data_IF_325549924233
#
_entry.id   IF_325549924233
#
_cell.length_a   1.000
_cell.length_b   1.000
_cell.length_c   1.000
_cell.angle_alpha   90.00
_cell.angle_beta   90.00
_cell.angle_gamma   90.00
#
_symmetry.space_group_name_H-M   'P 1'
#
loop_
_entity.id
_entity.type
_entity.pdbx_description
1 polymer ?
#
# COMPACT_ATOMS: atom_id res chain seq x y z
N UNK A 1 -4.11 -26.38 -7.90
CA UNK A 1 -3.79 -25.29 -8.78
C UNK A 1 -2.30 -24.59 -8.43
N UNK A 2 -1.75 -24.64 -9.83
CA UNK A 2 -0.15 -24.19 -9.49
C UNK A 2 0.27 -22.91 -8.83
N UNK A 3 1.39 -23.31 -8.11
CA UNK A 3 1.92 -21.72 -7.03
C UNK A 3 3.29 -21.48 -7.50
N UNK A 4 3.65 -20.63 -7.85
CA UNK A 4 5.36 -20.27 -8.19
C UNK A 4 5.49 -18.61 -7.88
N UNK A 5 6.72 -19.06 -6.68
CA UNK A 5 6.88 -17.85 -6.36
C UNK A 5 8.51 -17.25 -7.07
N UNK A 6 8.95 -16.40 -7.22
CA UNK A 6 10.15 -15.36 -8.34
C UNK A 6 10.11 -14.31 -7.42
N UNK A 7 11.80 -13.82 -7.50
CA UNK A 7 11.84 -12.46 -7.39
C UNK A 7 11.76 -11.37 -8.36
N UNK A 8 11.57 -9.91 -8.13
CA UNK A 8 11.65 -9.58 -9.09
C UNK A 8 12.79 -9.06 -9.81
N UNK A 9 12.24 -8.77 -11.50
CA UNK A 9 13.74 -9.11 -12.24
C UNK A 9 13.89 -10.53 -12.51
N UNK A 10 13.64 -11.32 -12.06
CA UNK A 10 13.74 -12.65 -12.22
C UNK A 10 12.52 -13.21 -13.36
N UNK A 11 13.18 -14.24 -13.95
CA UNK A 11 12.46 -15.26 -15.08
C UNK A 11 11.32 -16.26 -14.11
N UNK A 12 10.16 -16.26 -14.73
CA UNK A 12 9.60 -17.99 -14.49
C UNK A 12 9.20 -18.30 -15.52
N UNK A 13 9.88 -19.55 -15.62
CA UNK A 13 9.80 -20.57 -16.56
C UNK A 13 8.42 -20.93 -16.89
N UNK A 14 8.05 -20.97 -18.33
CA UNK A 14 6.86 -21.86 -19.14
C UNK A 14 7.02 -23.37 -19.11
N UNK A 15 6.90 -24.07 -18.70
CA UNK A 15 6.69 -25.31 -18.93
C UNK A 15 6.43 -26.13 -19.89
N UNK A 16 6.67 -27.52 -20.59
CA UNK A 16 5.97 -28.34 -21.61
C UNK A 16 4.80 -28.88 -20.70
N UNK A 17 3.74 -28.59 -21.63
CA UNK A 17 2.44 -29.76 -20.64
C UNK A 17 2.92 -30.59 -19.60
N UNK A 18 2.52 -30.94 -18.54
CA UNK A 18 2.30 -32.10 -17.95
C UNK A 18 1.61 -31.99 -15.95
N UNK A 19 2.40 -32.85 -15.50
CA UNK A 19 1.39 -32.84 -14.10
C UNK A 19 2.20 -31.74 -13.71
N UNK A 20 1.42 -30.72 -13.07
CA UNK A 20 1.95 -29.21 -12.03
C UNK A 20 2.97 -28.68 -13.04
N UNK A 21 2.74 -28.48 -14.42
CA UNK A 21 3.62 -27.69 -15.43
C UNK A 21 2.95 -26.65 -15.49
N UNK A 22 3.55 -25.16 -14.85
CA UNK A 22 2.70 -23.73 -15.76
C UNK A 22 3.19 -23.63 -17.05
N UNK A 23 2.55 -24.13 -17.28
CA UNK A 23 1.74 -24.12 -19.45
C UNK A 23 1.92 -22.97 -19.95
N UNK A 24 1.88 -22.37 -21.01
CA UNK A 24 1.91 -21.21 -21.69
C UNK A 24 0.21 -20.91 -21.42
N UNK A 25 -0.41 -21.62 -21.10
CA UNK A 25 -2.27 -21.34 -21.32
C UNK A 25 -2.14 -20.95 -20.24
N UNK A 26 -1.88 -21.49 -18.80
CA UNK A 26 -1.47 -20.53 -17.72
C UNK A 26 -0.98 -19.40 -17.78
N UNK A 27 0.16 -19.08 -18.47
CA UNK A 27 0.80 -18.01 -18.42
C UNK A 27 0.48 -16.93 -19.36
N UNK A 28 -0.87 -17.08 -20.08
CA UNK A 28 -1.52 -15.90 -20.60
C UNK A 28 -2.72 -15.85 -20.01
N UNK A 29 -3.20 -16.51 -19.21
CA UNK A 29 -3.93 -16.28 -18.00
C UNK A 29 -3.34 -15.21 -17.48
N UNK A 30 -2.13 -15.55 -16.87
CA UNK A 30 -2.07 -14.38 -16.21
C UNK A 30 -1.49 -12.73 -16.58
N UNK A 31 -1.06 -12.79 -17.96
CA UNK A 31 -0.51 -12.08 -18.70
C UNK A 31 -2.13 -11.03 -18.81
N UNK A 32 -3.70 -11.67 -19.26
CA UNK A 32 -4.34 -11.07 -19.10
C UNK A 32 -5.23 -10.15 -17.68
N UNK A 33 -4.98 -11.25 -16.40
CA UNK A 33 -4.69 -10.47 -15.07
C UNK A 33 -4.22 -9.54 -15.33
N UNK A 34 -3.19 -9.64 -15.18
CA UNK A 34 -1.64 -8.57 -15.48
C UNK A 34 -2.43 -7.22 -16.27
N UNK A 35 -2.95 -7.61 -17.36
CA UNK A 35 -2.93 -6.20 -18.51
C UNK A 35 -4.56 -5.64 -17.69
N UNK A 36 -5.49 -6.23 -16.47
CA UNK A 36 -6.30 -5.47 -15.78
C UNK A 36 -6.06 -5.10 -14.55
N UNK A 37 -4.95 -5.59 -13.97
CA UNK A 37 -4.37 -4.84 -12.68
C UNK A 37 -4.27 -3.58 -12.83
N UNK A 38 -4.57 -2.18 -12.17
CA UNK A 38 -3.67 -0.85 -11.80
C UNK A 38 -2.65 -0.58 -11.83
N UNK A 39 -1.75 -1.54 -11.61
CA UNK A 39 -0.45 -1.53 -11.47
C UNK A 39 0.20 -2.20 -13.33
N UNK A 40 -0.42 -2.85 -13.57
CA UNK A 40 -0.02 -3.51 -14.88
C UNK A 40 0.26 -2.77 -16.26
N UNK A 41 -0.29 -1.69 -16.42
CA UNK A 41 -0.32 -1.15 -17.55
C UNK A 41 -1.32 -1.95 -18.72
N UNK A 42 -1.40 -1.19 -20.10
CA UNK A 42 -2.60 -1.71 -20.71
C UNK A 42 -2.06 -3.13 -21.32
N UNK A 43 -1.34 -3.47 -20.94
CA UNK A 43 -1.01 -4.83 -21.97
C UNK A 43 -0.32 -5.55 -20.52
N UNK A 44 -0.19 -5.46 -19.37
CA UNK A 44 0.28 -6.19 -18.17
C UNK A 44 1.83 -6.30 -17.95
N UNK A 45 2.59 -5.09 -19.10
CA UNK A 45 3.93 -5.04 -19.58
C UNK A 45 4.99 -4.51 -17.94
N UNK A 46 4.11 -3.98 -17.26
CA UNK A 46 4.39 -3.66 -16.04
C UNK A 46 4.54 -4.72 -14.54
N UNK A 47 4.65 -5.91 -14.93
CA UNK A 47 4.03 -6.78 -14.52
C UNK A 47 4.73 -7.82 -14.65
N UNK A 48 4.70 -8.22 -15.97
CA UNK A 48 5.16 -9.71 -16.78
C UNK A 48 5.56 -8.80 -17.91
N UNK A 49 7.20 -8.94 -18.64
CA UNK A 49 7.60 -9.26 -19.92
C UNK A 49 7.55 -10.60 -20.25
N UNK A 50 7.27 -11.19 -21.76
CA UNK A 50 6.64 -11.82 -22.36
C UNK A 50 8.26 -12.50 -23.15
N UNK A 51 8.77 -13.21 -22.45
CA UNK A 51 9.38 -14.01 -23.34
C UNK A 51 9.64 -15.11 -24.31
N UNK A 52 7.69 -15.53 -24.50
CA UNK A 52 7.58 -16.78 -25.27
C UNK A 52 7.61 -18.26 -23.97
N UNK A 53 9.26 -18.36 -23.51
CA UNK A 53 9.40 -19.61 -23.16
C UNK A 53 9.32 -18.94 -21.85
N UNK A 54 9.02 -17.80 -21.00
CA UNK A 54 9.53 -16.88 -19.92
C UNK A 54 9.06 -16.25 -19.83
N UNK A 55 8.41 -15.70 -18.57
CA UNK A 55 7.97 -14.66 -17.43
C UNK A 55 9.13 -13.57 -16.90
N UNK A 56 9.13 -12.53 -17.70
CA UNK A 56 10.06 -11.50 -16.39
C UNK A 56 9.53 -10.53 -15.60
N UNK A 57 9.38 -11.11 -14.32
CA UNK A 57 8.65 -10.47 -13.62
C UNK A 57 9.19 -9.10 -13.17
N UNK A 58 8.84 -7.78 -13.44
CA UNK A 58 8.87 -6.24 -13.67
C UNK A 58 9.39 -5.92 -11.55
N UNK A 59 9.68 -4.53 -11.76
CA UNK A 59 9.18 -3.85 -10.25
C UNK A 59 8.25 -3.80 -9.86
N UNK A 60 7.63 -5.21 -9.51
CA UNK A 60 6.10 -5.09 -8.51
C UNK A 60 5.66 -6.42 -7.47
N UNK A 61 5.78 -6.15 -6.52
CA UNK A 61 5.68 -7.40 -5.59
C UNK A 61 4.22 -7.65 -5.25
N UNK A 62 4.01 -8.85 -4.31
CA UNK A 62 2.95 -9.13 -4.02
C UNK A 62 2.46 -10.40 -4.87
N UNK A 63 1.31 -10.65 -4.74
CA UNK A 63 0.13 -12.42 -5.65
C UNK A 63 -0.43 -11.63 -6.88
N UNK A 64 -0.07 -12.28 -7.52
CA UNK A 64 -1.28 -12.22 -8.84
C UNK A 64 -1.58 -14.01 -9.19
N UNK A 65 -3.53 -13.99 -9.38
CA UNK A 65 -4.13 -15.24 -9.53
C UNK A 65 -5.12 -15.09 -10.70
N UNK A 66 -4.42 -16.25 -10.86
CA UNK A 66 -5.77 -16.43 -13.04
C UNK A 66 -6.17 -18.03 -12.42
N UNK A 67 -6.93 -18.51 -13.20
CA UNK A 67 -7.18 -19.65 -13.00
C UNK A 67 -6.82 -20.82 -13.28
N UNK A 68 -6.50 -21.40 -12.51
CA UNK A 68 -5.69 -22.67 -12.47
C UNK A 68 -4.52 -22.19 -11.73
N UNK A 69 -3.39 -21.30 -11.52
CA UNK A 69 -2.24 -20.51 -11.11
C UNK A 69 -2.37 -19.42 -10.33
N UNK A 70 -1.41 -19.02 -9.60
CA UNK A 70 -1.10 -17.94 -8.79
C UNK A 70 0.55 -18.21 -8.73
N UNK A 71 1.11 -16.74 -8.72
CA UNK A 71 2.15 -16.06 -8.40
C UNK A 71 2.24 -15.35 -7.19
N UNK A 72 3.77 -15.44 -6.80
CA UNK A 72 4.28 -14.75 -5.47
C UNK A 72 5.34 -13.85 -6.21
N UNK A 73 5.81 -12.85 -6.38
CA UNK A 73 6.47 -11.83 -6.71
C UNK A 73 7.22 -11.07 -5.32
N UNK A 74 8.32 -11.58 -5.01
CA UNK A 74 9.13 -11.11 -3.69
C UNK A 74 9.83 -10.40 -3.99
N UNK A 75 10.66 -8.75 -3.65
CA UNK A 75 11.40 -7.74 -3.67
C UNK A 75 12.70 -8.45 -3.65
N UNK A 76 13.61 -7.91 -3.86
CA UNK A 76 14.79 -8.92 -4.21
C UNK A 76 16.03 -7.56 -3.14
N UNK A 77 15.77 -8.25 -1.99
CA UNK A 77 16.21 -7.44 -0.59
C UNK A 77 17.87 -8.34 0.06
N UNK A 78 18.74 -7.93 -0.55
CA UNK A 78 20.28 -8.38 0.23
C UNK A 78 20.20 -8.75 1.66
N UNK A 79 20.97 -9.85 1.54
CA UNK A 79 21.64 -10.11 3.07
C UNK A 79 20.29 -10.71 3.90
N UNK A 80 19.02 -11.55 3.06
CA UNK A 80 17.84 -12.34 3.68
C UNK A 80 17.66 -13.33 2.91
N UNK A 81 18.54 -13.97 2.10
CA UNK A 81 18.87 -15.07 0.83
C UNK A 81 17.90 -14.98 -0.37
N UNK A 82 17.78 -15.69 -0.87
CA UNK A 82 17.02 -15.91 -2.10
C UNK A 82 15.50 -16.52 -2.09
N UNK A 83 14.85 -16.15 -3.33
CA UNK A 83 13.59 -16.46 -3.27
C UNK A 83 13.41 -18.17 -3.11
N UNK A 84 14.52 -18.61 -4.19
CA UNK A 84 14.69 -19.67 -3.95
C UNK A 84 14.96 -20.85 -2.84
N UNK A 85 15.33 -20.44 -2.25
CA UNK A 85 15.54 -21.11 -0.93
C UNK A 85 14.33 -20.52 -0.10
N UNK A 86 13.91 -21.66 1.31
CA UNK A 86 12.43 -21.69 2.16
C UNK A 86 13.11 -20.60 2.86
N UNK A 87 14.32 -20.40 3.51
CA UNK A 87 14.57 -19.45 4.90
C UNK A 87 14.78 -18.12 4.03
N UNK A 88 15.32 -18.14 2.84
CA UNK A 88 15.56 -16.68 2.38
C UNK A 88 13.33 -16.29 2.04
N UNK A 89 13.10 -16.88 1.72
CA UNK A 89 11.81 -16.92 0.88
C UNK A 89 11.00 -16.23 2.13
N UNK A 90 11.58 -16.54 3.40
CA UNK A 90 10.36 -16.67 4.93
C UNK A 90 10.93 -15.25 5.47
N UNK A 91 12.42 -15.02 4.88
CA UNK A 91 13.02 -13.97 5.76
C UNK A 91 12.79 -12.32 4.58
N UNK A 92 12.25 -12.80 3.79
CA UNK A 92 12.30 -11.97 2.52
C UNK A 92 10.40 -11.36 2.85
N UNK A 93 9.61 -12.07 2.70
CA UNK A 93 8.60 -12.29 3.16
C UNK A 93 7.89 -11.48 4.48
N UNK A 94 8.29 -11.68 5.36
CA UNK A 94 8.31 -11.13 6.73
C UNK A 94 8.72 -9.64 6.51
N UNK A 95 10.01 -9.43 5.81
CA UNK A 95 10.38 -8.22 5.78
C UNK A 95 9.22 -7.23 4.70
N UNK A 96 8.53 -7.80 3.59
CA UNK A 96 7.53 -7.29 2.72
C UNK A 96 6.64 -7.11 3.46
N UNK A 97 6.08 -7.48 4.78
CA UNK A 97 4.81 -7.58 5.61
C UNK A 97 5.30 -6.01 6.56
N UNK A 98 6.35 -6.43 6.54
CA UNK A 98 6.67 -5.40 7.41
C UNK A 98 6.65 -3.77 6.76
N UNK A 99 6.86 -3.90 5.95
CA UNK A 99 7.23 -2.73 4.52
C UNK A 99 5.97 -2.22 4.76
N UNK A 100 4.41 -3.11 4.11
CA UNK A 100 3.77 -3.13 3.49
C UNK A 100 2.97 -2.59 5.18
N UNK A 101 3.09 -2.76 6.49
CA UNK A 101 2.37 -2.43 7.65
C UNK A 101 3.03 -1.28 7.88
N UNK A 102 3.97 -1.15 7.85
CA UNK A 102 4.57 0.38 8.26
C UNK A 102 3.79 1.44 7.21
N UNK A 103 4.16 1.00 5.81
CA UNK A 103 3.54 2.09 4.75
C UNK A 103 1.91 2.13 5.22
N UNK A 104 0.88 0.91 5.11
CA UNK A 104 -0.30 1.83 5.68
C UNK A 104 -0.49 1.64 6.94
N UNK A 105 0.19 1.61 7.69
CA UNK A 105 -0.11 2.03 9.01
C UNK A 105 -0.68 0.69 10.11
N UNK A 106 -0.53 -0.22 9.66
CA UNK A 106 -1.23 -1.39 10.11
C UNK A 106 -0.65 -2.02 11.38
N UNK A 107 -0.16 -1.04 12.31
CA UNK A 107 0.40 -1.01 13.76
C UNK A 107 0.61 -2.98 13.90
N UNK A 108 1.68 -3.48 13.40
CA UNK A 108 2.06 -4.59 13.38
C UNK A 108 3.75 -4.43 13.64
N UNK A 109 3.95 -5.21 14.81
CA UNK A 109 5.63 -5.10 15.36
C UNK A 109 6.34 -6.32 13.89
N UNK A 110 7.75 -5.64 14.36
CA UNK A 110 8.82 -6.22 13.96
C UNK A 110 8.51 -7.55 14.27
N UNK A 111 8.52 -8.22 15.39
CA UNK A 111 8.11 -9.77 15.10
C UNK A 111 7.19 -10.45 15.16
N UNK A 112 5.79 -9.48 14.95
CA UNK A 112 5.05 -10.16 14.33
C UNK A 112 4.82 -10.26 12.87
N UNK A 113 5.11 -9.34 12.32
CA UNK A 113 5.94 -9.63 10.75
C UNK A 113 6.46 -10.63 10.54
N UNK A 114 7.82 -11.19 11.00
CA UNK A 114 8.49 -12.12 11.13
C UNK A 114 7.92 -13.31 11.09
N UNK A 115 6.71 -13.24 12.35
CA UNK A 115 6.40 -14.48 12.50
C UNK A 115 5.47 -14.86 11.78
N UNK A 116 4.63 -13.88 10.74
CA UNK A 116 3.79 -14.01 9.82
C UNK A 116 4.52 -14.11 8.43
N UNK A 117 5.59 -13.87 8.20
CA UNK A 117 6.78 -14.43 7.04
C UNK A 117 7.20 -15.98 7.41
N UNK A 118 7.10 -16.39 8.27
CA UNK A 118 7.57 -17.69 8.64
C UNK A 118 6.39 -18.74 8.46
N UNK A 119 4.92 -18.27 8.02
CA UNK A 119 4.12 -19.23 7.49
C UNK A 119 4.33 -20.16 5.82
N UNK A 120 4.11 -21.36 5.99
CA UNK A 120 3.74 -21.75 4.52
C UNK A 120 2.96 -21.19 3.71
N UNK A 121 2.30 -19.83 3.85
CA UNK A 121 1.28 -19.55 3.22
C UNK A 121 1.82 -18.04 2.18
N UNK A 122 1.22 -17.63 1.07
CA UNK A 122 1.75 -16.82 0.11
C UNK A 122 1.41 -15.39 0.94
N UNK A 123 2.05 -14.25 0.62
CA UNK A 123 1.74 -12.96 1.24
C UNK A 123 0.04 -12.55 1.50
N UNK A 124 -0.48 -12.90 0.77
CA UNK A 124 -1.91 -12.62 0.37
C UNK A 124 -2.71 -13.45 1.49
N UNK A 125 -2.89 -14.73 1.66
CA UNK A 125 -3.27 -15.51 2.73
C UNK A 125 -2.58 -15.22 4.15
N UNK A 126 -1.57 -14.49 4.12
CA UNK A 126 -1.04 -14.01 5.68
C UNK A 126 -1.51 -12.86 6.08
N UNK A 127 -1.93 -12.00 5.19
CA UNK A 127 -2.70 -10.96 5.22
C UNK A 127 -4.09 -10.87 5.20
N UNK A 128 -4.71 -11.81 4.63
CA UNK A 128 -6.00 -12.37 4.80
C UNK A 128 -5.97 -13.14 6.40
N UNK A 129 -5.27 -13.82 6.88
CA UNK A 129 -5.35 -14.35 8.37
C UNK A 129 -5.29 -12.99 9.44
N UNK A 130 -4.22 -12.12 8.77
CA UNK A 130 -4.31 -11.09 10.00
C UNK A 130 -5.46 -10.37 9.60
N UNK A 131 -6.04 -10.13 8.82
CA UNK A 131 -7.56 -9.52 9.07
C UNK A 131 -8.95 -9.87 9.67
N UNK A 132 -8.66 -11.26 9.53
CA UNK A 132 -9.66 -11.82 9.95
C UNK A 132 -9.65 -11.76 11.98
N UNK A 133 -7.98 -11.80 12.04
CA UNK A 133 -7.90 -11.91 13.37
C UNK A 133 -8.30 -10.95 13.79
N UNK A 134 -7.76 -9.85 13.69
CA UNK A 134 -8.12 -8.33 14.07
C UNK A 134 -9.51 -7.92 14.14
N UNK A 135 -10.37 -8.39 12.61
CA UNK A 135 -11.97 -7.90 12.96
C UNK A 135 -12.05 -8.79 13.92
N UNK A 136 -12.03 -9.95 13.94
CA UNK A 136 -12.51 -11.00 15.57
C UNK A 136 -12.41 -10.05 16.67
N UNK A 137 -11.13 -10.05 16.88
CA UNK A 137 -10.62 -9.32 18.27
C UNK A 137 -11.45 -7.97 18.52
N UNK A 138 -11.54 -7.24 17.25
CA UNK A 138 -12.06 -5.63 17.85
C UNK A 138 -14.18 -6.32 17.69
N UNK A 139 -14.50 -6.93 17.33
CA UNK A 139 -15.89 -7.32 17.61
C UNK A 139 -16.19 -7.79 18.85
N UNK A 140 -14.82 -8.77 19.71
CA UNK A 140 -15.11 -9.06 20.80
C UNK A 140 -15.87 -7.58 22.07
N UNK A 141 -15.12 -6.36 21.61
CA UNK A 141 -15.36 -5.12 22.03
C UNK A 141 -16.85 -4.83 21.56
N UNK A 142 -17.35 -5.14 20.82
CA UNK A 142 -18.41 -4.70 19.91
C UNK A 142 -18.59 -4.18 18.56
N UNK A 143 -19.48 -4.60 17.64
CA UNK A 143 -19.29 -4.17 16.10
C UNK A 143 -19.99 -2.63 16.22
N UNK A 144 -19.24 -1.60 15.53
CA UNK A 144 -19.84 -0.59 15.81
C UNK A 144 -21.02 -0.04 14.67
N UNK A 145 -21.63 0.87 16.01
CA UNK A 145 -22.95 1.72 15.40
C UNK A 145 -23.06 2.52 15.39
N UNK A 146 -23.86 3.06 14.76
CA UNK A 146 -24.55 4.75 14.61
C UNK A 146 -25.82 4.87 14.61
N UNK A 147 -26.37 5.65 15.03
CA UNK A 147 -27.55 6.58 14.64
C UNK A 147 -28.04 6.99 13.39
N UNK A 148 -28.84 6.58 12.90
CA UNK A 148 -29.07 6.79 11.29
C UNK A 148 -31.01 7.45 11.35
N UNK A 149 -30.86 8.52 10.94
CA UNK A 149 -32.40 8.74 10.72
C UNK A 149 -32.97 8.06 9.46
N UNK A 150 -34.31 7.60 10.75
CA UNK A 150 -35.31 7.12 9.54
C UNK A 150 -36.49 7.41 9.27
N UNK A 151 -37.04 7.17 8.02
CA UNK A 151 -38.32 7.48 7.55
C UNK A 151 -39.43 6.73 7.27
N UNK A 152 -40.55 6.03 7.86
CA UNK A 152 -40.80 4.93 8.04
C UNK A 152 -42.70 5.23 8.25
N UNK A 153 -43.59 4.59 7.79
CA UNK A 153 -44.73 5.09 7.94
C UNK A 153 -45.46 3.34 8.69
N UNK A 154 -45.25 4.25 9.89
CA UNK A 154 -45.52 2.61 10.98
C UNK A 154 -47.00 3.22 11.45
N UNK A 155 -47.73 2.18 12.24
CA UNK A 155 -49.24 2.02 12.70
C UNK A 155 -49.04 3.27 14.04
N UNK A 156 -47.88 3.06 14.73
CA UNK A 156 -47.70 4.02 15.87
C UNK A 156 -46.74 4.95 16.00
N UNK A 157 -46.84 6.25 16.18
CA UNK A 157 -45.78 7.58 16.51
C UNK A 157 -44.42 6.67 17.10
N UNK A 158 -43.38 6.58 15.92
CA UNK A 158 -42.33 6.46 16.78
C UNK A 158 -41.13 7.69 16.51
N UNK A 159 -40.56 8.24 17.01
CA UNK A 159 -39.92 9.83 17.20
C UNK A 159 -40.73 10.93 17.00
N UNK A 160 -40.71 11.77 15.80
CA UNK A 160 -41.37 12.75 15.50
C UNK A 160 -42.12 12.60 13.95
N UNK A 161 -43.11 13.15 13.66
CA UNK A 161 -44.67 13.02 13.02
C UNK A 161 -43.68 14.15 11.31
N UNK A 162 -43.42 13.30 10.17
CA UNK A 162 -43.26 14.03 9.23
C UNK A 162 -44.71 14.74 8.64
N UNK A 163 -44.75 15.87 9.08
CA UNK A 163 -46.29 16.62 8.36
C UNK A 163 -46.28 16.66 7.78
N UNK A 164 -45.69 16.93 6.39
CA UNK A 164 -45.73 17.03 4.99
C UNK A 164 -46.08 15.73 4.55
N UNK A 165 -45.49 15.13 4.78
CA UNK A 165 -45.85 13.07 4.66
C UNK A 165 -46.66 12.96 5.19
N UNK A 166 -46.88 13.25 6.22
CA UNK A 166 -48.55 12.68 6.55
C UNK A 166 -49.80 13.14 5.87
N UNK A 167 -49.80 14.79 5.75
CA UNK A 167 -50.76 15.37 4.61
C UNK A 167 -50.77 15.28 3.31
N UNK A 168 -49.34 14.88 2.44
CA UNK A 168 -49.64 14.56 1.78
C UNK A 168 -49.56 13.13 0.78
N UNK A 169 -48.28 12.12 1.06
CA UNK A 169 -48.43 11.23 0.77
C UNK A 169 -49.61 10.10 1.23
N UNK A 170 -49.61 10.49 2.77
CA UNK A 170 -50.32 9.04 3.80
C UNK A 170 -51.86 10.23 3.86
N UNK A 171 -52.53 11.24 3.10
CA UNK A 171 -53.85 11.44 3.46
C UNK A 171 -54.87 10.72 3.14
N UNK A 172 -54.51 9.54 2.48
CA UNK A 172 -55.64 8.31 1.81
C UNK A 172 -55.26 7.14 2.95
N UNK A 173 -54.27 7.10 4.09
CA UNK A 173 -53.60 6.27 4.65
C UNK A 173 -53.71 6.65 6.22
N UNK A 174 -54.99 6.91 6.89
CA UNK A 174 -54.82 7.03 8.19
C UNK A 174 -54.69 6.18 9.09
N UNK A 175 -54.29 4.52 8.99
CA UNK A 175 -54.15 3.96 9.99
C UNK A 175 -52.27 4.13 10.06
N UNK A 176 -51.33 4.74 9.34
CA UNK A 176 -50.12 4.93 9.30
C UNK A 176 -49.83 6.60 9.60
N UNK A 177 -48.63 6.45 10.17
CA UNK A 177 -47.98 7.93 10.75
C UNK A 177 -46.94 7.79 9.87
N UNK A 178 -46.23 8.78 9.31
CA UNK A 178 -45.11 9.25 8.68
C UNK A 178 -43.81 9.79 9.67
N UNK A 179 -43.01 8.12 10.24
CA UNK A 179 -42.38 8.97 11.07
C UNK A 179 -40.75 9.14 10.80
N UNK A 180 -40.37 10.27 11.32
CA UNK A 180 -39.03 10.25 11.14
C UNK A 180 -38.38 10.19 12.81
N UNK A 181 -37.40 9.26 12.87
CA UNK A 181 -36.70 8.57 14.10
C UNK A 181 -35.16 7.72 14.08
N UNK A 182 -34.71 8.37 14.82
CA UNK A 182 -33.32 7.71 15.03
C UNK A 182 -33.05 6.56 15.15
N UNK A 183 -32.50 5.60 14.63
CA UNK A 183 -32.48 4.23 14.88
C UNK A 183 -30.50 4.07 14.72
N UNK A 184 -30.64 3.13 16.49
CA UNK A 184 -29.12 2.72 16.22
C UNK A 184 -29.18 1.18 15.08
N UNK A 185 -28.57 1.48 14.57
CA UNK A 185 -28.22 0.62 13.44
C UNK A 185 -26.78 -0.25 13.41
N UNK A 186 -26.13 -1.39 12.70
CA UNK A 186 -25.04 -1.85 12.70
C UNK A 186 -24.39 -1.61 11.34
N UNK A 187 -25.63 -1.09 10.28
CA UNK A 187 -25.73 -1.26 8.95
C UNK A 187 -24.76 0.27 8.33
N UNK A 188 -23.79 0.11 8.50
CA UNK A 188 -22.95 1.61 8.16
C UNK A 188 -21.79 1.50 7.70
N UNK A 189 -21.66 2.46 6.32
CA UNK A 189 -20.50 2.42 5.49
C UNK A 189 -19.06 1.35 6.17
N UNK A 190 -18.81 1.70 7.24
CA UNK A 190 -17.36 1.25 7.79
C UNK A 190 -17.77 -0.54 7.79
N UNK A 191 -19.18 -1.03 8.57
CA UNK A 191 -19.21 -2.53 8.27
C UNK A 191 -19.41 -2.89 7.11
N UNK A 192 -19.90 -2.28 6.18
CA UNK A 192 -20.47 -2.58 4.30
C UNK A 192 -19.04 -3.11 3.93
N UNK A 193 -18.07 -2.09 4.24
CA UNK A 193 -16.77 -2.51 4.27
C UNK A 193 -16.11 -3.70 4.28
N UNK A 194 -16.49 -3.70 5.61
CA UNK A 194 -16.02 -5.30 6.06
C UNK A 194 -16.74 -6.23 5.41
N UNK A 195 -17.90 -6.22 5.46
CA UNK A 195 -18.91 -7.16 4.91
C UNK A 195 -18.01 -7.16 3.66
N UNK A 196 -18.20 -6.62 2.54
CA UNK A 196 -17.23 -6.47 0.81
C UNK A 196 -16.37 -7.36 0.57
N UNK A 197 -15.54 -6.79 2.00
CA UNK A 197 -14.05 -7.82 2.65
C UNK A 197 -13.95 -9.16 2.71
N UNK A 198 -15.19 -9.47 3.62
CA UNK A 198 -15.46 -10.87 3.85
C UNK A 198 -15.86 -11.54 2.83
N UNK A 199 -16.91 -10.97 2.23
CA UNK A 199 -17.17 -12.13 0.91
C UNK A 199 -16.44 -11.84 -0.50
N UNK A 200 -15.68 -11.15 -0.29
CA UNK A 200 -14.26 -11.08 -1.49
C UNK A 200 -13.31 -12.23 -1.42
N UNK A 201 -12.96 -12.02 -0.06
CA UNK A 201 -11.48 -12.59 0.67
C UNK A 201 -11.75 -14.34 1.09
N UNK A 202 -13.24 -14.65 0.99
CA UNK A 202 -13.86 -15.61 0.91
C UNK A 202 -13.78 -16.49 -0.69
N UNK A 203 -13.68 -15.23 -1.62
CA UNK A 203 -13.64 -15.99 -2.80
C UNK A 203 -12.23 -16.13 -3.32
N UNK A 204 -11.27 -15.58 -2.44
CA UNK A 204 -10.08 -15.57 -3.15
C UNK A 204 -8.78 -16.57 -2.58
N UNK A 205 -8.94 -16.32 -1.00
CA UNK A 205 -8.21 -17.13 0.11
C UNK A 205 -8.17 -19.00 -0.58
N UNK A 206 -7.47 -19.81 -0.16
CA UNK A 206 -7.56 -21.14 -0.52
C UNK A 206 -6.78 -21.65 0.92
N UNK A 207 -6.53 -20.95 2.12
CA UNK A 207 -6.14 -21.62 3.36
C UNK A 207 -7.33 -21.95 3.75
N UNK A 208 -7.30 -23.50 4.03
CA UNK A 208 -8.79 -24.06 5.13
C UNK A 208 -9.58 -22.73 6.37
N UNK A 209 -7.85 -22.76 6.84
CA UNK A 209 -8.10 -22.23 8.10
C UNK A 209 -8.85 -20.48 8.05
N UNK A 210 -8.44 -19.96 7.00
CA UNK A 210 -8.75 -18.55 6.41
C UNK A 210 -10.17 -18.75 5.95
N UNK A 211 -10.35 -19.79 5.09
CA UNK A 211 -11.63 -19.89 4.68
C UNK A 211 -12.89 -20.06 6.16
N UNK A 212 -12.24 -21.08 6.60
CA UNK A 212 -13.23 -21.08 8.20
C UNK A 212 -14.12 -19.97 9.04
N UNK A 213 -12.58 -19.36 8.95
CA UNK A 213 -12.96 -17.65 9.93
C UNK A 213 -13.55 -16.69 9.38
N UNK A 214 -13.44 -16.99 7.40
CA UNK A 214 -14.03 -15.69 6.75
C UNK A 214 -15.99 -16.29 6.95
N UNK A 215 -15.64 -17.49 6.88
CA UNK A 215 -16.98 -18.23 6.74
C UNK A 215 -17.75 -17.78 8.58
N UNK A 216 -17.08 -18.14 9.54
CA UNK A 216 -17.96 -17.17 11.09
C UNK A 216 -17.94 -15.95 11.01
N UNK A 217 -16.86 -15.48 10.34
CA UNK A 217 -17.05 -13.66 10.04
C UNK A 217 -18.46 -13.09 9.28
N UNK A 218 -18.69 -13.98 8.29
CA UNK A 218 -19.47 -13.63 7.30
C UNK A 218 -20.85 -13.55 8.08
N UNK A 219 -20.97 -14.90 8.74
CA UNK A 219 -21.93 -15.21 9.34
C UNK A 219 -22.46 -14.18 10.71
N UNK A 220 -21.35 -13.48 11.55
CA UNK A 220 -21.71 -12.34 12.12
C UNK A 220 -22.07 -11.17 11.19
N UNK A 221 -21.87 -10.65 10.22
CA UNK A 221 -22.25 -9.49 9.08
C UNK A 221 -23.37 -10.15 8.51
N UNK A 222 -24.33 -11.25 8.47
CA UNK A 222 -25.47 -11.30 8.16
C UNK A 222 -26.65 -10.19 8.24
N UNK A 223 -27.01 -9.88 9.09
CA UNK A 223 -27.28 -8.06 8.95
C UNK A 223 -26.86 -6.92 8.12
N UNK A 224 -25.76 -6.73 7.80
CA UNK A 224 -25.05 -6.01 6.90
C UNK A 224 -25.46 -5.94 5.75
N UNK A 225 -25.59 -4.83 4.94
CA UNK A 225 -25.91 -4.89 3.26
C UNK A 225 -24.40 -5.23 2.99
N UNK A 226 -24.85 -6.35 2.13
CA UNK A 226 -23.83 -6.49 0.89
C UNK A 226 -24.03 -5.36 -0.35
N UNK A 227 -23.15 -4.29 0.14
CA UNK A 227 -22.42 -3.36 -1.00
C UNK A 227 -21.66 -3.65 -1.89
N UNK A 228 -21.50 -3.79 -3.33
CA UNK A 228 -20.63 -4.02 -4.28
C UNK A 228 -19.39 -2.90 -4.50
N UNK A 229 -18.22 -3.26 -4.41
CA UNK A 229 -17.08 -3.22 -3.82
C UNK A 229 -16.70 -1.51 -4.64
N UNK A 230 -17.12 -1.07 -5.59
CA UNK A 230 -17.31 0.14 -6.37
C UNK A 230 -17.97 1.28 -6.22
N UNK A 231 -19.11 0.22 -5.25
CA UNK A 231 -20.31 1.45 -4.68
C UNK A 231 -19.67 1.74 -3.30
N UNK A 232 -18.82 1.54 -2.51
CA UNK A 232 -18.42 1.37 -1.13
C UNK A 232 -17.85 3.32 -0.94
N UNK A 233 -18.80 3.55 -0.14
CA UNK A 233 -19.29 4.75 0.85
C UNK A 233 -17.48 4.89 1.70
N UNK A 234 -16.65 4.85 1.05
CA UNK A 234 -14.89 5.29 2.15
C UNK A 234 -15.25 7.05 2.41
N UNK A 235 -15.66 7.85 1.54
CA UNK A 235 -15.86 9.34 2.09
C UNK A 235 -17.18 9.09 3.37
N UNK A 236 -18.04 8.48 3.68
CA UNK A 236 -19.03 8.71 4.49
C UNK A 236 -18.35 7.90 6.04
N UNK A 237 -17.07 7.29 5.49
CA UNK A 237 -16.55 6.32 7.23
C UNK A 237 -15.55 7.49 7.80
N UNK A 238 -16.74 8.26 8.85
CA UNK A 238 -16.24 9.16 10.11
C UNK A 238 -15.37 8.48 11.02
N UNK A 239 -14.42 8.34 11.26
CA UNK A 239 -13.66 7.71 12.65
C UNK A 239 -13.49 8.72 14.03
N UNK A 240 -13.80 8.72 14.93
CA UNK A 240 -13.89 8.93 15.92
C UNK A 240 -13.89 8.69 17.33
N UNK A 241 -13.16 8.98 18.73
CA UNK A 241 -13.06 8.75 19.60
C UNK A 241 -13.09 7.72 20.33
N UNK A 242 -14.64 7.32 19.45
CA UNK A 242 -15.61 6.10 19.38
C UNK A 242 -15.07 4.84 19.20
N UNK A 243 -14.23 5.10 17.59
CA UNK A 243 -14.37 3.74 17.08
C UNK A 243 -12.49 4.52 16.08
N UNK A 244 -11.61 5.12 16.97
CA UNK A 244 -10.42 4.52 15.77
C UNK A 244 -9.84 3.88 16.16
N UNK A 245 -10.51 2.78 16.99
CA UNK A 245 -9.36 1.32 16.39
C UNK A 245 -9.88 0.63 15.40
N UNK A 246 -10.88 1.04 14.80
CA UNK A 246 -11.32 0.05 13.40
C UNK A 246 -10.35 0.83 12.58
N UNK A 247 -9.63 1.98 12.55
CA UNK A 247 -9.02 2.95 11.53
C UNK A 247 -7.77 1.93 10.45
N UNK A 248 -6.81 0.84 11.93
CA UNK A 248 -6.03 -0.08 10.92
C UNK A 248 -6.99 -1.15 10.41
N UNK A 249 -7.70 -1.81 10.78
CA UNK A 249 -8.48 -2.67 10.12
C UNK A 249 -9.52 -1.96 8.47
N UNK A 250 -9.74 -0.98 8.80
CA UNK A 250 -10.61 0.27 7.93
C UNK A 250 -9.28 -0.01 6.59
N UNK A 251 -8.01 0.85 6.97
CA UNK A 251 -6.90 0.69 5.61
C UNK A 251 -6.59 -0.90 5.52
N UNK A 252 -6.60 -1.90 6.37
CA UNK A 252 -6.36 -3.47 5.95
C UNK A 252 -7.17 -3.58 4.68
N UNK A 253 -8.91 -3.69 5.16
CA UNK A 253 -9.39 -3.61 4.34
C UNK A 253 -9.86 -2.88 2.90
N UNK A 254 -9.22 -1.79 2.80
CA UNK A 254 -8.62 -0.91 1.90
C UNK A 254 -7.75 -1.10 1.05
N UNK A 255 -6.56 -1.97 1.69
CA UNK A 255 -5.07 -2.39 0.91
C UNK A 255 -5.88 -3.79 -0.20
N UNK A 256 -6.66 -4.85 1.15
CA UNK A 256 -7.00 -5.67 0.16
C UNK A 256 -8.21 -5.84 -1.33
N UNK A 257 -8.87 -4.71 -0.98
CA UNK A 257 -9.90 -4.68 -1.99
C UNK A 257 -9.45 -3.52 -2.95
N UNK A 258 -8.64 -2.85 -2.65
CA UNK A 258 -8.00 -2.21 -3.84
C UNK A 258 -7.25 -2.88 -5.22
N UNK A 259 -7.09 -3.94 -5.64
CA UNK A 259 -7.21 -5.12 -6.12
C UNK A 259 -8.08 -5.00 -7.42
N UNK A 260 -9.61 -5.22 -7.08
CA UNK A 260 -10.59 -5.36 -7.60
C UNK A 260 -11.56 -3.77 -8.44
N UNK A 261 -10.74 -3.24 -7.69
CA UNK A 261 -11.66 -1.81 -8.83
C UNK A 261 -11.44 -1.74 -9.90
N UNK A 262 -10.54 -2.90 -11.05
CA UNK A 262 -10.61 -2.75 -12.10
C UNK A 262 -11.43 -4.13 -12.95
N UNK A 263 -11.75 -5.03 -11.93
CA UNK A 263 -12.13 -6.44 -13.14
C UNK A 263 -13.74 -5.66 -13.78
N UNK A 264 -14.09 -4.91 -13.78
CA UNK A 264 -15.82 -4.52 -13.85
C UNK A 264 -15.52 -3.32 -15.35
N UNK A 265 -14.20 -3.04 -15.90
CA UNK A 265 -14.68 -2.24 -16.70
C UNK A 265 -14.20 -2.90 -18.08
N UNK A 266 -13.50 -3.97 -18.45
CA UNK A 266 -12.99 -4.81 -19.19
C UNK A 266 -13.26 -6.44 -19.11
N UNK A 267 -14.24 -6.99 -18.44
CA UNK A 267 -14.71 -8.45 -18.25
C UNK A 267 -14.38 -9.48 -18.86
N UNK A 268 -12.96 -9.90 -18.85
CA UNK A 268 -12.83 -11.19 -19.11
C UNK A 268 -11.92 -11.91 -18.97
N UNK A 269 -10.87 -11.91 -17.88
CA UNK A 269 -10.07 -12.66 -17.39
C UNK A 269 -10.43 -12.63 -15.65
N UNK A 270 -11.36 -13.77 -15.08
CA UNK A 270 -11.18 -13.94 -13.67
C UNK A 270 -9.98 -14.05 -13.34
N UNK A 271 -9.61 -13.46 -12.36
CA UNK A 271 -8.54 -13.28 -11.20
C UNK A 271 -8.36 -12.48 -10.31
N UNK A 272 -7.34 -12.38 -9.50
CA UNK A 272 -6.99 -11.14 -8.45
C UNK A 272 -5.66 -10.87 -8.52
N UNK A 273 -5.46 -9.50 -8.31
CA UNK A 273 -4.16 -8.76 -8.08
C UNK A 273 -4.17 -8.06 -7.02
N UNK A 274 -3.09 -8.55 -6.07
CA UNK A 274 -2.45 -7.34 -5.18
C UNK A 274 -1.21 -7.22 -5.28
N UNK A 275 -0.65 -6.28 -5.86
CA UNK A 275 0.70 -6.30 -6.52
C UNK A 275 1.04 -4.79 -5.73
N UNK A 276 2.40 -4.29 -5.60
CA UNK A 276 2.88 -3.32 -4.86
C UNK A 276 4.30 -2.82 -5.81
N UNK A 277 4.02 -1.52 -6.31
CA UNK A 277 5.50 -0.98 -7.49
C UNK A 277 6.62 -0.61 -6.29
N UNK A 278 7.34 -1.45 -6.53
CA UNK A 278 8.48 -1.39 -5.30
C UNK A 278 8.90 0.09 -4.76
N UNK A 279 9.22 1.18 -5.61
CA UNK A 279 9.44 2.60 -5.86
C UNK A 279 8.86 3.02 -5.05
N UNK A 280 7.26 2.93 -5.08
CA UNK A 280 6.13 3.48 -4.31
C UNK A 280 5.97 3.11 -3.01
N UNK A 281 6.06 1.39 -2.86
CA UNK A 281 6.20 0.98 -1.42
C UNK A 281 7.37 1.73 -0.62
N UNK A 282 8.53 1.82 -1.25
CA UNK A 282 9.31 1.78 -0.63
C UNK A 282 9.90 3.56 0.10
N UNK A 283 8.96 3.95 -1.13
CA UNK A 283 9.04 5.69 -0.39
C UNK A 283 8.60 5.96 0.25
N UNK A 284 7.20 5.56 0.83
CA UNK A 284 6.55 5.60 1.49
C UNK A 284 6.63 4.77 2.81
N UNK A 285 7.77 3.64 2.76
CA UNK A 285 8.49 2.80 3.55
C UNK A 285 9.56 4.39 4.74
N UNK A 286 9.90 4.34 3.59
CA UNK A 286 11.16 5.15 3.78
C UNK A 286 10.67 6.44 4.76
N UNK A 287 9.80 7.77 4.10
CA UNK A 287 9.06 8.62 4.57
C UNK A 287 8.47 8.09 6.14
N UNK A 288 7.72 6.72 6.73
CA UNK A 288 7.16 6.48 7.96
C UNK A 288 8.14 5.98 8.82
N UNK A 289 9.76 5.44 8.25
CA UNK A 289 10.84 5.68 8.92
C UNK A 289 11.35 6.30 9.54
N UNK A 290 11.56 7.91 8.04
CA UNK A 290 11.61 8.58 9.27
C UNK A 290 11.14 9.51 9.76
N UNK A 291 9.68 9.44 9.62
CA UNK A 291 9.13 10.30 10.47
C UNK A 291 9.41 10.03 12.35
N UNK A 292 9.37 8.57 11.99
CA UNK A 292 9.55 7.87 13.47
C UNK A 292 10.74 8.40 13.86
N UNK A 293 11.65 8.38 13.35
CA UNK A 293 13.08 8.73 13.64
C UNK A 293 13.51 10.07 14.05
N UNK A 294 12.41 10.64 13.45
CA UNK A 294 12.73 12.37 13.66
C UNK A 294 11.91 12.84 14.51
N UNK A 295 10.70 11.95 15.23
CA UNK A 295 9.75 12.27 16.37
C UNK A 295 10.67 12.69 17.78
N UNK A 296 10.33 13.98 17.89
CA UNK A 296 11.36 14.64 19.73
C UNK A 296 12.37 15.07 19.00
N UNK A 297 13.00 15.33 17.50
CA UNK A 297 13.88 16.05 17.46
C UNK A 297 13.77 17.20 16.86
N UNK A 298 12.38 17.99 17.09
CA UNK A 298 12.42 19.49 16.44
C UNK A 298 12.22 19.38 14.81
N UNK A 299 12.12 18.44 13.91
CA UNK A 299 11.99 18.09 12.78
C UNK A 299 10.90 17.56 12.68
N UNK A 300 10.65 17.86 11.49
CA UNK A 300 8.92 17.04 10.51
C UNK A 300 9.05 16.76 9.49
N UNK A 301 8.61 15.75 8.73
CA UNK A 301 8.64 15.37 7.77
C UNK A 301 7.31 15.27 7.08
N UNK A 302 7.30 15.87 5.64
CA UNK A 302 6.05 15.50 4.92
C UNK A 302 6.38 14.99 3.31
N UNK A 303 5.86 13.70 3.30
CA UNK A 303 5.91 13.18 1.84
C UNK A 303 4.92 13.72 0.80
N UNK A 304 5.80 13.69 -0.50
CA UNK A 304 5.28 14.00 -1.27
C UNK A 304 4.48 15.28 -1.39
N UNK A 305 5.28 16.40 -0.95
CA UNK A 305 5.45 17.96 -0.81
C UNK A 305 5.25 18.18 -2.13
N UNK A 306 3.80 19.21 -2.30
CA UNK A 306 2.91 19.35 -3.77
C UNK A 306 3.39 21.33 -3.66
N UNK A 307 3.82 22.16 -3.27
CA UNK A 307 4.16 23.29 -2.96
C UNK A 307 4.51 24.04 -4.15
N UNK A 308 5.51 23.54 -5.18
CA UNK A 308 6.47 23.79 -5.97
C UNK A 308 5.87 23.55 -7.08
N UNK A 309 6.02 24.69 -8.53
CA UNK A 309 6.27 24.56 -9.25
C UNK A 309 7.58 24.81 -10.32
N UNK A 310 7.41 23.97 -11.42
CA UNK A 310 9.00 24.41 -11.87
C UNK A 310 8.77 25.86 -13.28
N UNK A 311 7.51 26.04 -13.49
CA UNK A 311 7.38 27.43 -14.77
C UNK A 311 6.07 28.15 -14.08
N UNK A 312 6.09 29.16 -14.14
CA UNK A 312 5.04 30.20 -14.51
C UNK A 312 4.71 31.23 -15.49
N UNK A 313 3.86 30.68 -16.43
CA UNK A 313 3.55 31.34 -17.42
C UNK A 313 3.24 32.85 -17.38
N UNK A 314 3.31 33.49 -18.43
CA UNK A 314 3.26 34.87 -18.88
C UNK A 314 2.32 35.91 -17.76
N UNK A 315 1.36 34.67 -17.97
CA UNK A 315 -0.27 35.30 -17.05
C UNK A 315 -0.13 34.53 -15.42
N UNK A 316 1.31 34.55 -15.47
CA UNK A 316 0.82 34.02 -13.57
C UNK A 316 0.43 32.48 -13.48
N UNK A 317 0.21 31.67 -14.40
CA UNK A 317 -0.43 30.10 -14.38
C UNK A 317 0.83 29.43 -13.75
N UNK A 318 1.04 28.61 -12.94
CA UNK A 318 1.76 27.82 -12.38
C UNK A 318 1.57 26.46 -13.19
N UNK A 319 2.82 25.65 -13.76
CA UNK A 319 3.23 24.69 -14.88
C UNK A 319 4.17 23.61 -14.34
N UNK A 320 3.76 22.28 -14.16
CA UNK A 320 5.11 21.36 -14.13
C UNK A 320 4.75 21.12 -12.32
N UNK A 321 4.19 21.01 -11.72
CA UNK A 321 4.36 20.71 -10.35
C UNK A 321 5.18 20.37 -9.76
N UNK A 322 6.17 20.01 -9.09
CA UNK A 322 7.20 19.17 -8.45
C UNK A 322 7.11 18.43 -7.01
N UNK A 323 7.32 17.24 -6.91
CA UNK A 323 6.63 16.11 -6.27
C UNK A 323 7.91 15.20 -5.65
N UNK A 324 9.20 16.25 -4.80
CA UNK A 324 9.70 15.48 -4.34
C UNK A 324 8.97 14.09 -3.21
N UNK A 325 9.51 13.00 -3.23
CA UNK A 325 9.02 12.22 -1.96
C UNK A 325 9.22 12.40 -0.47
N UNK A 326 9.93 12.80 -0.47
CA UNK A 326 10.19 13.53 0.86
C UNK A 326 11.08 14.91 1.60
N UNK A 327 10.21 15.93 2.38
CA UNK A 327 10.95 17.21 2.80
C UNK A 327 11.02 17.05 3.77
N UNK A 328 12.31 17.37 4.66
CA UNK A 328 12.17 17.12 6.29
C UNK A 328 12.21 18.68 6.31
N UNK A 329 11.68 19.43 7.39
CA UNK A 329 11.38 20.72 7.57
C UNK A 329 12.15 20.87 9.13
N UNK A 330 12.47 21.82 9.69
CA UNK A 330 12.81 22.60 10.87
C UNK A 330 11.94 23.83 10.96
N UNK A 331 10.71 23.58 11.50
CA UNK A 331 9.93 24.29 11.78
C UNK A 331 8.63 24.65 10.34
N UNK A 332 9.30 25.72 9.64
CA UNK A 332 8.62 25.90 8.35
C UNK A 332 9.68 25.76 7.36
N UNK A 333 10.96 26.11 7.63
CA UNK A 333 12.18 25.74 6.56
C UNK A 333 12.63 24.50 6.27
N UNK A 334 12.89 24.25 4.98
CA UNK A 334 13.29 22.98 4.22
C UNK A 334 14.71 22.83 4.43
N UNK A 335 15.02 21.80 5.03
CA UNK A 335 16.41 21.54 5.37
C UNK A 335 16.90 20.35 4.89
N UNK A 336 16.19 19.76 4.17
CA UNK A 336 16.77 18.28 3.09
C UNK A 336 15.40 17.74 2.04
N UNK A 337 15.62 17.71 1.36
CA UNK A 337 14.97 16.74 0.55
C UNK A 337 15.92 15.65 -0.02
N UNK A 338 15.07 14.83 0.45
CA UNK A 338 14.79 12.88 0.22
C UNK A 338 14.45 12.35 -1.34
N UNK A 339 14.99 12.20 -2.23
CA UNK A 339 14.02 11.28 -3.32
C UNK A 339 14.36 9.46 -3.21
N UNK A 340 13.58 8.79 -3.33
CA UNK A 340 14.08 7.40 -2.74
C UNK A 340 14.13 6.93 -4.19
N UNK A 341 15.19 5.93 -4.40
CA UNK A 341 14.95 4.95 -5.68
C UNK A 341 15.42 3.59 -5.22
N UNK A 342 14.46 2.88 -5.98
CA UNK A 342 14.50 1.17 -5.76
C UNK A 342 15.13 1.01 -7.07
N UNK A 343 16.82 0.86 -6.76
CA UNK A 343 17.78 0.44 -7.84
C UNK A 343 18.87 -0.19 -6.81
N UNK A 344 19.81 -0.68 -7.83
CA UNK A 344 21.24 -0.88 -7.29
C UNK A 344 21.71 0.23 -7.30
N UNK A 345 23.18 0.53 -6.87
CA UNK A 345 23.87 1.34 -7.35
C UNK A 345 25.26 1.33 -6.85
N UNK A 346 25.71 1.34 -8.00
CA UNK A 346 28.05 1.73 -7.53
C UNK A 346 28.45 2.62 -6.95
N UNK A 347 29.10 1.79 -6.28
CA UNK A 347 30.07 3.32 -5.53
C UNK A 347 30.86 4.46 -6.50
N UNK A 348 30.81 4.33 -7.58
CA UNK A 348 30.59 5.01 -8.49
C UNK A 348 29.87 5.93 -9.47
N UNK A 349 29.08 7.03 -8.74
CA UNK A 349 28.38 8.04 -9.47
C UNK A 349 28.42 7.78 -10.72
N UNK A 350 29.23 7.85 -11.88
CA UNK A 350 28.99 7.96 -12.99
C UNK A 350 29.56 6.75 -13.93
N UNK A 351 28.48 5.57 -12.81
CA UNK A 351 28.75 4.26 -13.48
C UNK A 351 27.91 3.78 -14.34
N UNK A 352 28.06 3.36 -15.65
CA UNK A 352 27.31 3.30 -16.92
C UNK A 352 25.96 2.59 -16.63
N UNK A 353 26.34 1.57 -15.69
CA UNK A 353 24.96 0.74 -15.23
C UNK A 353 24.31 0.95 -14.16
N UNK A 354 25.19 1.43 -12.94
CA UNK A 354 24.42 1.20 -11.83
C UNK A 354 25.17 2.70 -11.48
N UNK A 355 25.20 3.67 -11.75
CA UNK A 355 25.47 4.82 -11.48
C UNK A 355 24.44 5.88 -10.99
N UNK A 356 24.28 6.87 -10.76
CA UNK A 356 23.14 8.06 -10.57
C UNK A 356 22.98 8.12 -11.72
N UNK A 357 21.39 8.00 -12.23
CA UNK A 357 20.67 8.29 -13.64
C UNK A 357 21.12 10.23 -13.63
N UNK A 358 21.10 10.27 -14.65
CA UNK A 358 21.86 12.21 -15.27
C UNK A 358 20.26 12.67 -14.98
N UNK A 359 18.92 11.76 -15.02
CA UNK A 359 17.35 12.55 -15.20
C UNK A 359 17.48 12.65 -13.56
N UNK A 360 17.91 11.68 -12.78
CA UNK A 360 17.90 12.10 -11.24
C UNK A 360 18.37 13.12 -10.70
N UNK A 361 19.72 13.45 -11.04
CA UNK A 361 20.76 14.87 -10.87
C UNK A 361 19.74 16.21 -11.08
N UNK A 362 19.30 15.89 -12.32
CA UNK A 362 18.48 17.06 -12.17
C UNK A 362 17.58 17.31 -11.64
N UNK A 363 16.65 16.71 -11.19
CA UNK A 363 15.75 16.50 -10.31
C UNK A 363 15.92 16.93 -9.49
N UNK A 364 16.75 16.38 -8.81
CA UNK A 364 17.73 16.77 -7.39
C UNK A 364 18.29 18.28 -7.41
N UNK A 365 18.84 19.21 -8.64
CA UNK A 365 18.73 20.22 -8.42
C UNK A 365 17.60 21.29 -8.70
N UNK A 366 16.96 20.42 -9.33
CA UNK A 366 15.64 21.35 -9.65
C UNK A 366 14.72 21.59 -8.36
N UNK A 367 15.00 20.35 -7.24
CA UNK A 367 14.55 20.67 -5.99
C UNK A 367 14.87 21.34 -5.12
N UNK A 368 16.70 21.15 -5.37
CA UNK A 368 17.50 22.01 -4.22
C UNK A 368 16.79 23.77 -4.03
N UNK A 369 16.73 24.15 -6.32
CA UNK A 369 16.78 25.48 -6.42
C UNK A 369 15.36 25.76 -6.09
N UNK A 370 14.19 25.07 -5.78
CA UNK A 370 12.72 25.73 -5.95
C UNK A 370 12.52 25.68 -4.31
N UNK A 371 13.23 25.18 -3.49
CA UNK A 371 12.74 24.43 -2.05
C UNK A 371 13.90 25.77 -1.27
N UNK A 372 14.74 25.86 -2.18
CA UNK A 372 15.95 26.82 -1.16
C UNK A 372 16.64 26.02 -0.77
N UNK A 373 16.83 25.02 -0.40
CA UNK A 373 17.10 23.55 0.18
C UNK A 373 18.90 23.37 0.19
N UNK A 374 19.41 23.64 1.26
CA UNK A 374 20.95 23.25 0.88
C UNK A 374 21.47 22.02 0.95
N UNK A 375 20.64 20.69 1.30
CA UNK A 375 20.84 19.87 1.52
C UNK A 375 20.05 18.51 0.93
N UNK A 376 20.67 18.13 -0.60
CA UNK A 376 19.38 17.56 -1.07
C UNK A 376 19.66 16.09 -1.38
N UNK A 377 19.30 14.91 -0.83
CA UNK A 377 19.53 13.10 -0.74
C UNK A 377 19.14 12.41 -1.92
N UNK A 378 19.83 11.56 -2.48
CA UNK A 378 19.39 10.09 -3.21
C UNK A 378 19.26 8.79 -2.51
N UNK A 379 18.93 8.50 -2.29
CA UNK A 379 18.30 7.38 -1.26
C UNK A 379 18.05 5.77 -2.01
N UNK A 380 19.23 5.06 -1.92
CA UNK A 380 18.74 3.81 -2.09
C UNK A 380 18.40 2.66 -1.26
N UNK A 381 18.49 1.60 -1.48
CA UNK A 381 18.64 0.44 -0.57
C UNK A 381 20.58 -0.37 -0.83
N UNK A 382 20.67 -0.52 0.60
CA UNK A 382 22.07 -1.15 0.72
C UNK A 382 21.94 -2.22 0.35
N UNK A 383 23.39 -2.48 -0.54
CA UNK A 383 23.65 -4.14 -1.10
C UNK A 383 25.58 -4.91 -0.84
N UNK A 384 25.61 -5.46 -0.76
CA UNK A 384 27.22 -6.36 0.04
C UNK A 384 27.75 -6.26 -1.39
N UNK A 385 27.58 -5.28 -2.47
CA UNK A 385 28.96 -4.98 -3.27
C UNK A 385 29.05 -3.81 -3.11
N UNK A 386 28.35 -2.59 -1.65
CA UNK A 386 28.88 -1.23 -1.60
C UNK A 386 29.63 -1.51 -0.39
N UNK A 387 31.15 -0.43 -0.18
CA UNK A 387 31.82 -0.25 0.78
C UNK A 387 31.79 -0.05 2.00
N UNK A 388 30.53 0.39 1.99
CA UNK A 388 29.52 1.02 3.09
C UNK A 388 28.34 1.71 3.38
N UNK A 389 27.42 1.22 4.36
CA UNK A 389 26.52 1.58 4.52
C UNK A 389 26.03 3.51 4.85
N UNK A 390 25.14 3.85 4.47
CA UNK A 390 24.93 5.81 4.75
C UNK A 390 25.32 5.94 3.75
N UNK A 391 25.82 7.63 4.21
CA UNK A 391 26.73 7.94 3.08
C UNK A 391 27.35 7.62 1.93
N UNK A 392 27.60 7.17 0.64
CA UNK A 392 28.30 7.02 -0.11
C UNK A 392 29.32 7.76 -0.81
N UNK A 393 28.23 9.45 -0.82
CA UNK A 393 28.95 10.32 -1.79
C UNK A 393 28.10 11.62 -1.56
N UNK A 394 29.24 12.60 -1.62
CA UNK A 394 28.76 14.13 -1.15
C UNK A 394 29.55 14.89 -2.18
N UNK A 395 28.75 15.52 -3.06
CA UNK A 395 28.73 16.53 -4.03
C UNK A 395 28.25 18.17 -4.01
N UNK A 396 29.31 18.68 -4.24
CA UNK A 396 28.88 20.25 -4.50
C UNK A 396 28.25 20.09 -5.65
N UNK A 397 26.49 21.03 -5.63
CA UNK A 397 25.97 21.52 -7.09
C UNK A 397 26.61 22.91 -7.32
N UNK A 398 26.54 22.60 -9.02
CA UNK A 398 27.97 23.65 -9.69
C UNK A 398 27.04 24.89 -9.50
N UNK A 399 27.86 26.13 -9.20
CA UNK A 399 26.34 27.44 -9.15
C UNK A 399 25.54 27.87 -7.94
N UNK A 400 26.10 26.86 -6.91
CA UNK A 400 25.64 27.11 -5.23
C UNK A 400 26.29 26.56 -4.43
N UNK A 401 26.09 27.16 -3.28
CA UNK A 401 26.51 26.19 -1.76
C UNK A 401 25.55 25.50 -1.39
N UNK A 402 25.04 24.56 -2.29
CA UNK A 402 24.10 23.56 -1.99
C UNK A 402 24.98 21.84 -1.87
N UNK A 403 24.24 20.88 -1.42
CA UNK A 403 25.21 20.18 -1.51
C UNK A 403 24.10 19.11 -2.20
N UNK A 404 24.07 17.84 -2.70
CA UNK A 404 23.84 16.55 -3.23
C UNK A 404 24.21 15.35 -2.64
N UNK A 405 23.69 14.39 -1.80
CA UNK A 405 24.28 13.42 -1.25
C UNK A 405 23.80 12.08 -1.53
N UNK A 406 24.69 11.41 -2.02
CA UNK A 406 23.58 9.51 -2.40
C UNK A 406 24.31 8.84 -0.78
N UNK A 407 22.75 8.05 -0.29
CA UNK A 407 23.14 7.44 0.42
C UNK A 407 22.52 6.12 0.44
N UNK A 408 22.48 4.82 1.28
CA UNK A 408 21.94 3.75 1.35
C UNK A 408 21.75 3.37 2.79
N UNK A 409 20.14 2.64 2.52
CA UNK A 409 19.84 2.30 3.67
C UNK A 409 20.00 0.52 4.00
N UNK A 410 20.18 -0.42 5.11
CA UNK A 410 19.78 -1.90 5.10
C UNK A 410 18.49 -2.00 5.23
N UNK A 411 17.66 -2.76 4.80
CA UNK A 411 16.84 -2.93 4.63
C UNK A 411 16.46 -4.44 5.58
N UNK A 412 17.47 -5.03 5.73
CA UNK A 412 17.56 -6.79 5.91
C UNK A 412 17.54 -6.42 7.96
N UNK A 413 18.11 -5.88 8.58
CA UNK A 413 17.88 -5.94 10.21
C UNK A 413 17.20 -4.60 10.88
N UNK A 414 17.34 -4.39 11.76
CA UNK A 414 16.33 -3.76 12.76
C UNK A 414 16.48 -2.07 12.95
N UNK A 415 18.07 -1.53 12.14
CA UNK A 415 18.42 -0.27 12.96
C UNK A 415 18.08 0.40 11.79
N UNK A 416 16.90 0.57 10.98
CA UNK A 416 16.61 1.20 10.08
C UNK A 416 16.29 3.07 10.48
N UNK A 417 15.73 2.57 11.89
CA UNK A 417 15.25 3.88 12.28
C UNK A 417 16.84 4.85 12.58
N UNK A 418 17.46 3.27 13.12
CA UNK A 418 19.18 5.13 13.47
C UNK A 418 19.56 5.16 12.55
N UNK A 419 19.58 4.20 11.29
CA UNK A 419 20.21 4.75 10.06
C UNK A 419 20.28 6.11 9.42
N UNK A 420 18.27 6.15 9.66
CA UNK A 420 17.74 7.49 9.29
C UNK A 420 18.03 8.49 9.98
N UNK A 421 18.32 8.39 11.32
CA UNK A 421 18.73 9.62 12.23
C UNK A 421 20.08 9.72 12.08
N UNK A 422 21.17 8.79 11.48
CA UNK A 422 22.06 9.09 11.29
C UNK A 422 22.71 9.87 10.37
N UNK A 423 21.62 9.46 9.25
CA UNK A 423 21.52 10.14 7.78
C UNK A 423 20.97 11.60 8.15
N UNK A 424 20.46 11.65 8.96
CA UNK A 424 20.15 12.99 9.44
C UNK A 424 20.64 14.48 10.53
N UNK A 425 21.76 14.05 11.02
CA UNK A 425 22.18 14.32 11.96
C UNK A 425 23.35 15.86 12.19
N UNK A 426 23.36 16.03 10.78
CA UNK A 426 23.96 17.43 10.58
C UNK A 426 22.63 18.50 10.47
N UNK A 427 21.38 17.65 9.72
CA UNK A 427 20.74 18.83 10.46
C UNK A 427 19.61 18.87 11.23
N UNK A 428 19.65 18.29 12.57
CA UNK A 428 19.48 18.41 13.76
C UNK A 428 20.19 19.37 14.53
N UNK A 429 19.18 19.75 15.44
CA UNK A 429 19.36 20.76 16.50
C UNK A 429 19.87 20.39 17.51
N UNK A 430 20.27 19.13 17.70
CA UNK A 430 20.83 18.65 18.87
C UNK A 430 22.41 18.36 18.47
N UNK A 431 23.09 19.17 17.32
CA UNK A 431 24.38 18.20 17.01
C UNK A 431 24.97 19.60 16.57
N UNK A 432 24.05 21.21 16.16
CA UNK A 432 24.68 22.87 15.82
C UNK A 432 25.22 23.33 16.94
#
# INVERSE_FOLDING_TARGET
MIHRTVSEWNYLTIDPPGDGAFTRDLADRLIAVAGAADVGGADGGRIFTDHHRRLRAQQVVGVIAAQGCSVEILPKIEGLGTAEDETGRTNIRGRLIHMLAAAYDLDLSVGEAVQLGSQKHTILEVLIGLFCRRLNDALREGMPRRYVEQEDDLAVLRGRLDVQRQFTTLAFSPQKMACRFEELTPDIPLNQVFKAAIGRLAQVSRAPENQRRLRELDLIYSDISLVPIGALRWDAITLDRTNHRWRGLRDLARLLLQGDYQTTSHGRAPGFSLLFPMNDLFEIYIARMLEKALKGTGLSVRAQDRRHYCLVDRAGSRRFQVRPDIVVYRGSEPVMVIDTKWKRISDRIEDPKQGVGQADVYQMMAYSRLYGCPRVMLLYPHHAGLNSQGETGRYHIAGCDHELVTATVDLSGPSLVQQLLGLCDEVSPEFA
#
